data_IF_900630482977
#
_entry.id   IF_900630482977
#
_cell.length_a   1.000
_cell.length_b   1.000
_cell.length_c   1.000
_cell.angle_alpha   90.00
_cell.angle_beta   90.00
_cell.angle_gamma   90.00
#
_symmetry.space_group_name_H-M   'P 1'
#
loop_
_entity.id
_entity.type
_entity.pdbx_description
1 polymer ?
#
# COMPACT_ATOMS: atom_id res chain seq x y z
N UNK A 1 -23.76 23.66 -10.25
CA UNK A 1 -22.46 23.71 -11.43
C UNK A 1 -21.37 22.79 -11.28
N UNK A 2 -21.03 21.74 -9.92
CA UNK A 2 -20.37 21.09 -9.39
C UNK A 2 -20.11 19.73 -10.83
N UNK A 3 -21.26 19.46 -10.80
CA UNK A 3 -21.80 18.03 -11.22
C UNK A 3 -21.13 18.51 -12.57
N UNK A 4 -21.28 18.94 -13.07
CA UNK A 4 -20.76 19.71 -14.82
C UNK A 4 -19.36 19.27 -15.21
N UNK A 5 -18.60 19.64 -14.41
CA UNK A 5 -17.10 20.00 -14.33
C UNK A 5 -16.29 18.56 -13.93
N UNK A 6 -17.08 17.72 -12.73
CA UNK A 6 -16.82 15.79 -12.68
C UNK A 6 -17.21 15.35 -14.49
N UNK A 7 -18.31 15.55 -15.02
CA UNK A 7 -18.97 14.63 -15.94
C UNK A 7 -17.59 14.98 -17.59
N UNK A 8 -17.28 15.83 -17.43
CA UNK A 8 -16.30 16.89 -18.28
C UNK A 8 -14.79 15.64 -18.19
N UNK A 9 -14.52 15.85 -17.17
CA UNK A 9 -13.14 15.17 -16.55
C UNK A 9 -13.32 13.59 -16.87
N UNK A 10 -14.54 13.23 -16.79
CA UNK A 10 -14.95 11.88 -16.68
C UNK A 10 -14.81 10.99 -17.98
N UNK A 11 -15.63 11.95 -18.99
CA UNK A 11 -15.46 11.89 -20.51
C UNK A 11 -13.62 12.22 -21.09
N UNK A 12 -13.05 12.87 -20.51
CA UNK A 12 -11.29 12.13 -21.07
C UNK A 12 -10.52 11.10 -20.59
N UNK A 13 -11.46 10.44 -19.52
CA UNK A 13 -11.20 8.67 -19.03
C UNK A 13 -10.57 8.91 -18.27
N UNK A 14 -9.52 8.00 -17.33
CA UNK A 14 -8.86 7.86 -16.19
C UNK A 14 -7.63 8.69 -16.39
N UNK A 15 -6.55 8.41 -17.16
CA UNK A 15 -5.41 8.83 -17.72
C UNK A 15 -5.69 10.41 -17.63
N UNK A 16 -6.15 10.85 -18.74
CA UNK A 16 -6.82 12.55 -18.82
C UNK A 16 -7.51 13.42 -17.66
N UNK A 17 -7.90 12.17 -17.03
CA UNK A 17 -8.64 13.24 -15.54
C UNK A 17 -7.52 13.42 -14.51
N UNK A 18 -7.13 12.11 -14.23
CA UNK A 18 -5.90 11.84 -13.60
C UNK A 18 -5.05 13.32 -13.49
N UNK A 19 -4.27 13.50 -15.01
CA UNK A 19 -3.31 14.39 -15.10
C UNK A 19 -3.58 15.87 -14.91
N UNK A 20 -4.71 15.54 -15.40
CA UNK A 20 -5.50 17.38 -15.20
C UNK A 20 -5.72 17.48 -13.52
N UNK A 21 -6.34 16.45 -12.87
CA UNK A 21 -6.43 16.46 -11.85
C UNK A 21 -5.26 16.63 -10.50
N UNK A 22 -3.88 15.90 -11.20
CA UNK A 22 -2.83 16.27 -10.38
C UNK A 22 -2.34 17.66 -10.59
N UNK A 23 -2.47 17.82 -11.88
CA UNK A 23 -2.09 19.43 -12.56
C UNK A 23 -2.85 20.62 -10.99
N UNK A 24 -3.92 20.42 -11.83
CA UNK A 24 -4.87 21.48 -10.42
C UNK A 24 -4.26 21.25 -9.59
N UNK A 25 -4.20 20.35 -8.39
CA UNK A 25 -3.47 19.88 -7.46
C UNK A 25 -2.14 20.55 -7.28
N UNK A 26 -1.39 20.50 -8.04
CA UNK A 26 -0.10 21.26 -7.80
C UNK A 26 -0.13 22.66 -7.88
N UNK A 27 -1.23 23.27 -8.32
CA UNK A 27 -1.38 24.84 -8.59
C UNK A 27 -1.51 25.48 -7.28
N UNK A 28 -1.91 24.50 -5.94
CA UNK A 28 -2.52 25.08 -4.60
C UNK A 28 -3.68 25.25 -4.34
N UNK A 29 -4.87 25.46 -5.27
CA UNK A 29 -6.25 25.75 -4.71
C UNK A 29 -6.76 24.85 -5.37
N UNK A 30 -7.17 23.11 -5.64
CA UNK A 30 -7.70 22.31 -6.23
C UNK A 30 -9.03 22.93 -6.63
N UNK A 31 -10.10 22.78 -7.58
CA UNK A 31 -11.15 23.78 -8.02
C UNK A 31 -12.10 21.89 -8.44
N UNK A 32 -11.40 20.99 -8.93
CA UNK A 32 -11.69 19.58 -9.70
C UNK A 32 -11.97 18.67 -8.79
N UNK A 33 -10.72 18.11 -7.63
CA UNK A 33 -10.73 17.20 -6.91
C UNK A 33 -12.24 16.67 -6.71
N UNK A 34 -12.59 17.29 -5.87
CA UNK A 34 -13.38 17.48 -4.65
C UNK A 34 -15.12 17.24 -5.81
N UNK A 35 -15.69 18.30 -6.62
CA UNK A 35 -16.39 17.37 -7.49
C UNK A 35 -16.60 16.00 -7.92
N UNK A 36 -15.08 15.64 -8.36
CA UNK A 36 -15.17 14.40 -8.66
C UNK A 36 -14.63 13.28 -7.94
N UNK A 37 -14.40 13.77 -6.48
CA UNK A 37 -14.74 12.48 -5.37
C UNK A 37 -15.80 12.36 -4.79
N UNK A 38 -17.08 13.58 -4.86
CA UNK A 38 -18.24 13.46 -5.12
C UNK A 38 -18.98 12.51 -5.83
N UNK A 39 -18.51 12.43 -7.06
CA UNK A 39 -19.08 11.58 -7.72
C UNK A 39 -18.72 9.68 -7.69
N UNK A 40 -17.36 9.79 -7.79
CA UNK A 40 -16.77 8.74 -7.30
C UNK A 40 -17.05 8.11 -6.03
N UNK A 41 -16.90 8.44 -4.91
CA UNK A 41 -17.05 7.58 -3.43
C UNK A 41 -18.38 8.35 -2.94
N UNK A 42 -19.47 8.15 -3.75
CA UNK A 42 -20.88 7.99 -3.72
C UNK A 42 -21.00 7.30 -2.42
N UNK A 43 -21.54 7.47 -1.16
CA UNK A 43 -21.89 6.95 -0.02
C UNK A 43 -23.04 5.86 -0.27
N UNK A 44 -23.61 5.66 -1.73
CA UNK A 44 -24.72 5.32 -1.99
C UNK A 44 -23.97 3.94 -2.78
N UNK A 45 -22.85 4.33 -3.59
CA UNK A 45 -22.19 2.72 -3.86
C UNK A 45 -21.67 1.98 -2.84
N UNK A 46 -21.49 0.62 -3.05
CA UNK A 46 -20.77 -0.29 -2.45
C UNK A 46 -19.14 -0.16 -2.30
N UNK A 47 -18.19 -0.01 -1.50
CA UNK A 47 -16.95 0.32 -1.17
C UNK A 47 -16.52 -0.62 -2.12
N UNK A 48 -16.70 -1.89 -2.50
CA UNK A 48 -15.89 -2.89 -3.48
C UNK A 48 -15.99 -2.44 -5.01
N UNK A 49 -16.98 -1.67 -5.01
CA UNK A 49 -16.98 -1.16 -6.47
C UNK A 49 -16.31 -1.06 -7.25
N UNK A 50 -15.60 -2.00 -8.14
CA UNK A 50 -13.99 -1.97 -8.61
C UNK A 50 -14.10 -1.07 -9.78
N UNK A 51 -14.80 -0.27 -10.43
CA UNK A 51 -14.61 1.01 -10.86
C UNK A 51 -14.29 1.98 -10.69
N UNK A 52 -15.16 2.22 -9.11
CA UNK A 52 -14.43 3.32 -8.32
C UNK A 52 -13.25 3.23 -7.76
N UNK A 53 -12.57 1.93 -6.92
CA UNK A 53 -11.45 1.55 -6.57
C UNK A 53 -10.75 2.05 -7.96
N UNK A 54 -10.56 1.57 -9.16
CA UNK A 54 -9.29 1.36 -10.14
C UNK A 54 -9.59 3.28 -11.02
N UNK A 55 -10.62 3.80 -10.78
CA UNK A 55 -10.39 5.42 -10.57
C UNK A 55 -9.92 6.37 -9.66
N UNK A 56 -9.68 5.70 -8.41
CA UNK A 56 -8.97 6.42 -7.43
C UNK A 56 -7.44 5.80 -6.96
N UNK A 57 -7.34 4.80 -7.73
CA UNK A 57 -5.72 3.98 -8.28
C UNK A 57 -5.62 5.06 -9.50
N UNK A 58 -5.97 5.25 -10.54
CA UNK A 58 -5.73 6.26 -11.60
C UNK A 58 -5.50 7.42 -10.91
N UNK A 59 -6.22 8.17 -10.05
CA UNK A 59 -5.77 9.69 -9.64
C UNK A 59 -4.88 10.19 -8.54
N UNK A 60 -4.65 8.81 -7.80
CA UNK A 60 -3.38 8.76 -6.66
C UNK A 60 -2.23 8.64 -7.60
N UNK A 61 -1.99 8.36 -9.07
CA UNK A 61 -1.43 7.72 -9.64
C UNK A 61 -0.70 8.85 -10.61
N UNK A 62 -1.94 9.93 -10.48
CA UNK A 62 -1.20 11.43 -11.32
C UNK A 62 -1.58 11.49 -12.84
N UNK A 63 -1.59 10.59 -13.26
CA UNK A 63 -1.92 10.52 -14.63
C UNK A 63 -0.82 9.30 -15.22
N UNK A 64 -0.42 8.77 -14.29
CA UNK A 64 0.68 7.55 -14.52
C UNK A 64 -0.01 6.28 -15.05
N UNK A 65 0.48 5.09 -15.40
CA UNK A 65 -0.37 3.67 -14.72
C UNK A 65 -0.03 3.08 -13.68
N UNK A 66 -1.45 3.20 -12.92
CA UNK A 66 -1.05 2.14 -11.20
C UNK A 66 0.48 1.61 -11.22
N UNK A 67 0.39 0.88 -12.72
CA UNK A 67 1.91 0.13 -12.10
C UNK A 67 2.90 1.25 -12.31
N UNK A 68 3.34 1.82 -13.18
CA UNK A 68 4.08 2.50 -13.44
C UNK A 68 4.69 3.30 -12.07
N UNK A 69 3.60 4.25 -11.72
CA UNK A 69 3.25 4.59 -10.02
C UNK A 69 4.06 3.80 -8.99
N UNK A 70 3.33 2.79 -8.93
CA UNK A 70 3.63 1.76 -8.08
C UNK A 70 5.50 1.22 -8.08
N UNK A 71 5.55 1.24 -9.45
CA UNK A 71 7.57 1.37 -9.55
C UNK A 71 8.30 2.75 -9.09
N UNK A 72 7.27 4.03 -9.64
CA UNK A 72 8.33 4.62 -8.90
C UNK A 72 8.41 4.45 -7.28
N UNK A 73 7.42 4.64 -6.62
CA UNK A 73 7.16 4.26 -5.21
C UNK A 73 8.45 3.57 -4.90
N UNK A 74 7.78 1.97 -5.11
CA UNK A 74 9.00 1.17 -4.66
C UNK A 74 10.21 1.57 -4.83
N UNK A 75 11.26 2.78 -5.77
CA UNK A 75 12.11 3.07 -6.18
C UNK A 75 12.50 3.65 -5.07
N UNK A 76 11.61 3.98 -4.17
CA UNK A 76 12.35 5.27 -3.38
C UNK A 76 11.92 4.19 -2.03
N UNK A 77 11.74 2.97 -2.14
CA UNK A 77 12.24 1.38 -0.95
C UNK A 77 13.18 1.61 -0.92
N UNK A 78 13.90 2.27 -0.24
CA UNK A 78 15.43 2.24 -0.06
C UNK A 78 15.67 1.17 1.58
N UNK A 79 14.58 1.04 2.42
CA UNK A 79 14.96 0.83 4.04
C UNK A 79 15.71 -0.75 3.78
N UNK A 80 16.42 -0.75 4.72
CA UNK A 80 17.30 -2.33 5.54
C UNK A 80 16.05 -2.71 5.79
N UNK A 81 14.93 -2.39 6.03
CA UNK A 81 13.67 -3.66 6.70
C UNK A 81 12.55 -3.71 5.90
N UNK A 82 12.08 -5.06 5.86
CA UNK A 82 11.09 -5.88 4.87
C UNK A 82 9.66 -4.69 5.21
N UNK A 83 9.33 -5.06 6.84
CA UNK A 83 7.91 -4.14 6.38
C UNK A 83 6.72 -4.71 6.10
N UNK A 84 6.90 -5.48 5.60
CA UNK A 84 5.62 -6.47 4.46
C UNK A 84 4.37 -6.52 5.50
N UNK A 85 3.17 -5.77 5.43
CA UNK A 85 2.21 -5.70 6.23
C UNK A 85 1.07 -7.18 6.20
N UNK A 86 0.29 -7.61 6.66
CA UNK A 86 -0.75 -8.84 6.48
C UNK A 86 -2.08 -8.84 7.30
N UNK A 87 -2.59 -9.46 6.45
CA UNK A 87 -4.33 -9.42 7.81
C UNK A 87 -3.95 -10.74 8.35
N UNK A 88 -5.16 -11.01 8.87
CA UNK A 88 -5.47 -12.23 9.57
C UNK A 88 -5.06 -13.05 8.37
N UNK A 89 -4.81 -14.66 9.04
CA UNK A 89 -4.81 -16.34 8.32
C UNK A 89 -3.63 -16.37 7.47
N UNK A 90 -2.47 -14.93 7.55
CA UNK A 90 -1.18 -15.01 6.97
C UNK A 90 -0.40 -16.11 8.05
N UNK A 91 0.23 -17.07 7.21
CA UNK A 91 1.36 -17.88 7.73
C UNK A 91 2.63 -17.17 8.45
N UNK A 92 3.31 -16.76 9.24
CA UNK A 92 4.58 -15.89 10.03
C UNK A 92 4.87 -16.58 10.95
N UNK A 93 6.43 -16.25 11.03
CA UNK A 93 7.34 -16.94 11.51
C UNK A 93 7.69 -16.22 13.09
N UNK A 94 8.29 -16.51 13.67
CA UNK A 94 8.94 -16.00 14.84
C UNK A 94 10.26 -16.72 15.20
N UNK A 95 11.41 -16.45 15.16
CA UNK A 95 12.96 -16.87 15.33
C UNK A 95 12.93 -16.56 16.82
N UNK A 96 12.63 -17.28 17.68
CA UNK A 96 13.35 -17.05 18.89
C UNK A 96 14.93 -16.75 19.45
N UNK A 97 15.77 -17.11 18.50
CA UNK A 97 17.17 -17.08 18.62
C UNK A 97 17.53 -15.88 18.09
N UNK A 98 16.73 -15.37 17.10
CA UNK A 98 17.07 -13.67 16.44
C UNK A 98 15.97 -12.89 16.90
N UNK A 99 15.33 -13.13 17.16
CA UNK A 99 14.24 -11.86 17.86
C UNK A 99 14.81 -11.30 19.41
N UNK A 100 14.83 -9.93 19.74
CA UNK A 100 14.73 -9.48 21.08
C UNK A 100 13.59 -9.19 22.02
N UNK A 101 12.49 -9.37 20.95
CA UNK A 101 10.99 -8.71 21.10
C UNK A 101 10.15 -10.36 20.54
N UNK A 102 9.60 -10.87 21.91
CA UNK A 102 8.65 -11.96 21.93
C UNK A 102 8.06 -11.85 20.73
N UNK A 103 7.08 -10.70 20.72
CA UNK A 103 6.20 -10.26 19.87
C UNK A 103 6.92 -10.11 17.82
N UNK A 104 8.32 -10.50 17.35
CA UNK A 104 8.98 -10.43 16.86
C UNK A 104 8.23 -11.15 15.85
N UNK A 105 8.10 -11.16 14.59
CA UNK A 105 6.93 -11.78 13.66
C UNK A 105 7.78 -11.56 12.18
N UNK A 106 8.43 -12.49 11.13
CA UNK A 106 8.81 -12.39 10.33
C UNK A 106 8.06 -12.86 9.05
N UNK A 107 7.86 -12.58 7.79
CA UNK A 107 7.25 -13.09 6.50
C UNK A 107 8.08 -14.54 6.50
N UNK A 108 7.42 -14.93 5.40
CA UNK A 108 7.84 -16.58 4.83
C UNK A 108 9.46 -16.39 4.06
N UNK A 109 9.23 -14.71 3.59
CA UNK A 109 10.30 -14.50 2.04
C UNK A 109 11.54 -14.58 3.46
N UNK A 110 11.38 -13.33 4.43
CA UNK A 110 12.76 -12.84 4.87
C UNK A 110 13.05 -14.54 5.98
N UNK A 111 12.14 -14.83 6.43
CA UNK A 111 12.48 -16.76 7.21
C UNK A 111 13.84 -17.47 6.09
N UNK A 112 13.20 -17.73 4.95
CA UNK A 112 14.06 -18.34 3.94
C UNK A 112 15.53 -17.27 3.94
N UNK A 113 15.36 -16.40 3.37
CA UNK A 113 16.40 -15.80 2.85
C UNK A 113 17.30 -15.59 3.95
N UNK A 114 16.89 -15.58 5.44
CA UNK A 114 17.46 -15.14 6.52
C UNK A 114 17.83 -16.61 7.20
N UNK A 115 17.78 -17.46 6.53
CA UNK A 115 18.26 -19.02 6.48
C UNK A 115 17.69 -19.11 8.21
N UNK A 116 16.79 -19.06 8.75
CA UNK A 116 16.12 -18.99 10.30
C UNK A 116 15.56 -20.38 10.70
N UNK A 117 15.84 -21.15 9.05
CA UNK A 117 15.46 -22.72 9.41
C UNK A 117 15.92 -23.32 10.07
N UNK A 118 17.20 -23.27 10.74
CA UNK A 118 18.10 -24.59 11.64
C UNK A 118 17.88 -23.35 13.09
N UNK A 119 17.05 -22.37 13.55
CA UNK A 119 17.06 -21.45 14.68
C UNK A 119 16.06 -22.28 15.53
N UNK A 120 15.57 -21.70 16.55
CA UNK A 120 14.94 -22.10 17.46
C UNK A 120 13.90 -20.97 17.26
N UNK A 121 12.91 -21.33 16.13
CA UNK A 121 12.00 -20.74 15.99
C UNK A 121 10.27 -21.24 15.71
N UNK A 122 9.62 -20.91 15.63
CA UNK A 122 7.81 -21.26 15.43
C UNK A 122 6.94 -20.46 14.36
N UNK A 123 6.66 -21.11 13.25
CA UNK A 123 5.98 -20.86 12.64
C UNK A 123 4.26 -20.87 13.18
N UNK A 124 3.72 -20.17 13.42
CA UNK A 124 2.23 -19.39 13.76
C UNK A 124 1.07 -18.62 11.98
N UNK A 125 0.27 -19.18 12.18
CA UNK A 125 -0.93 -18.77 11.85
C UNK A 125 -1.23 -17.24 12.35
N UNK A 126 -1.37 -16.24 11.39
CA UNK A 126 -1.30 -14.81 12.20
C UNK A 126 -2.99 -14.80 12.55
N UNK A 127 -3.46 -14.22 13.93
CA UNK A 127 -4.75 -14.31 14.13
C UNK A 127 -5.06 -12.96 14.25
N UNK A 128 -4.60 -11.84 13.63
CA UNK A 128 -4.45 -10.41 13.35
C UNK A 128 -3.53 -9.80 12.81
N UNK A 129 -3.94 -8.47 12.24
CA UNK A 129 -2.67 -8.25 11.20
C UNK A 129 -1.39 -7.83 11.96
N UNK A 130 -0.39 -7.71 10.91
CA UNK A 130 0.54 -7.50 11.26
C UNK A 130 1.93 -7.24 10.40
N UNK A 131 3.09 -7.04 10.65
CA UNK A 131 4.05 -6.62 9.86
C UNK A 131 5.25 -7.92 9.37
N UNK A 132 6.32 -7.54 8.60
CA UNK A 132 7.81 -7.97 8.90
C UNK A 132 8.44 -7.25 9.79
N UNK A 133 9.04 -7.43 10.47
CA UNK A 133 10.11 -7.12 11.80
C UNK A 133 11.77 -7.07 11.14
N UNK A 134 11.51 -8.02 10.10
CA UNK A 134 13.21 -8.35 9.43
C UNK A 134 13.96 -6.97 9.21
N UNK A 135 15.18 -6.85 9.65
CA UNK A 135 15.90 -5.64 9.35
C UNK A 135 15.38 -4.65 10.29
N UNK A 136 14.48 -4.57 11.51
CA UNK A 136 14.55 -3.93 12.56
C UNK A 136 14.99 -4.01 13.68
N UNK A 137 16.25 -3.70 13.29
CA UNK A 137 16.92 -3.58 14.92
C UNK A 137 16.98 -3.39 16.43
N UNK A 138 15.28 -2.90 16.53
CA UNK A 138 15.13 -2.72 18.22
C UNK A 138 13.99 -3.56 17.94
N UNK A 139 13.72 -4.39 17.62
CA UNK A 139 13.03 -5.79 17.66
C UNK A 139 13.87 -7.50 17.10
N UNK A 140 14.91 -7.38 16.42
CA UNK A 140 16.07 -8.07 15.83
C UNK A 140 17.07 -8.05 15.91
N UNK A 141 18.08 -8.68 16.22
CA UNK A 141 19.60 -8.66 16.35
C UNK A 141 19.69 -8.39 14.91
N UNK A 142 21.06 -7.73 14.58
CA UNK A 142 21.97 -7.70 13.33
C UNK A 142 22.55 -9.09 12.91
N UNK A 143 22.28 -10.18 13.34
CA UNK A 143 22.50 -11.13 12.64
C UNK A 143 21.45 -12.11 12.19
N UNK A 144 20.08 -11.64 12.62
CA UNK A 144 18.61 -12.08 11.94
C UNK A 144 18.63 -11.85 10.33
#
# INVERSE_FOLDING_TARGET
MSNSSAIVLMKKGKRGAAAYIHADCASGAPQHLGPLLDVLLNPSKTLDDWETLDWCRWLIAGGRTPDEFASIVRSYDKHDKCGLVWIPRVVAYRCRTCGISPCMSICRECFHRGDHSTHDFNMFLSQAGGACDCGDNSVMKEDG
#
